data_IF_372102550198
#
_entry.id   IF_372102550198
#
_cell.length_a   1.000
_cell.length_b   1.000
_cell.length_c   1.000
_cell.angle_alpha   90.00
_cell.angle_beta   90.00
_cell.angle_gamma   90.00
#
_symmetry.space_group_name_H-M   'P 1'
#
loop_
_entity.id
_entity.type
_entity.pdbx_description
1 polymer ?
#
# COMPACT_ATOMS: atom_id res chain seq x y z
N UNK A 1 24.35 -41.81 -25.07
CA UNK A 1 23.27 -41.27 -24.08
C UNK A 1 23.23 -40.58 -22.79
N UNK A 2 24.18 -40.70 -21.67
CA UNK A 2 24.71 -40.30 -20.42
C UNK A 2 24.52 -39.20 -20.69
N UNK A 3 25.52 -38.25 -21.41
CA UNK A 3 25.08 -36.68 -21.82
C UNK A 3 23.96 -36.10 -22.36
N UNK A 4 23.36 -36.19 -22.91
CA UNK A 4 21.68 -35.74 -22.82
C UNK A 4 20.99 -35.95 -21.83
N UNK A 5 21.15 -37.01 -21.10
CA UNK A 5 20.32 -36.75 -19.98
C UNK A 5 21.16 -36.08 -18.67
N UNK A 6 22.46 -36.06 -18.37
CA UNK A 6 23.32 -34.88 -17.75
C UNK A 6 22.57 -33.44 -18.05
N UNK A 7 22.46 -33.30 -19.74
CA UNK A 7 21.58 -32.01 -20.30
C UNK A 7 20.55 -31.65 -19.50
N UNK A 8 19.57 -32.76 -19.63
CA UNK A 8 18.18 -32.12 -18.98
C UNK A 8 18.05 -32.18 -17.79
N UNK A 9 18.86 -33.02 -16.90
CA UNK A 9 18.82 -32.89 -15.22
C UNK A 9 19.42 -31.30 -14.95
N UNK A 10 20.79 -31.05 -15.68
CA UNK A 10 21.10 -29.84 -15.29
C UNK A 10 19.99 -28.01 -15.72
N UNK A 11 18.92 -28.68 -17.14
CA UNK A 11 18.51 -27.62 -17.63
C UNK A 11 17.15 -27.94 -16.59
N UNK A 12 16.91 -28.54 -15.88
CA UNK A 12 15.30 -28.94 -15.38
C UNK A 12 15.96 -28.72 -13.67
N UNK A 13 17.39 -28.63 -13.12
CA UNK A 13 17.36 -28.15 -12.18
C UNK A 13 17.86 -26.86 -12.08
N UNK A 14 18.23 -26.12 -13.14
CA UNK A 14 18.09 -24.72 -13.38
C UNK A 14 17.30 -24.21 -13.48
N UNK A 15 15.82 -24.67 -14.10
CA UNK A 15 14.32 -24.43 -13.79
C UNK A 15 13.91 -24.21 -12.55
N UNK A 16 14.18 -25.23 -11.95
CA UNK A 16 14.03 -25.82 -10.47
C UNK A 16 14.48 -24.45 -9.56
N UNK A 17 15.44 -24.22 -10.04
CA UNK A 17 16.22 -22.99 -9.15
C UNK A 17 15.57 -21.77 -8.98
N UNK A 18 15.35 -21.20 -10.92
CA UNK A 18 14.55 -20.11 -10.98
C UNK A 18 13.17 -19.91 -10.83
N UNK A 19 12.54 -21.13 -10.74
CA UNK A 19 11.49 -21.29 -10.16
C UNK A 19 11.33 -21.21 -8.38
N UNK A 20 12.38 -21.43 -7.80
CA UNK A 20 11.87 -21.07 -6.53
C UNK A 20 12.82 -20.09 -5.67
N UNK A 21 13.24 -19.65 -7.27
CA UNK A 21 13.86 -17.72 -7.31
C UNK A 21 12.82 -16.64 -7.35
N UNK A 22 11.86 -16.82 -8.11
CA UNK A 22 10.55 -16.68 -8.44
C UNK A 22 9.64 -16.43 -6.49
N UNK A 23 10.69 -15.82 -5.54
CA UNK A 23 10.16 -15.61 -4.42
C UNK A 23 9.63 -13.95 -5.05
N UNK A 24 8.05 -14.02 -4.94
CA UNK A 24 7.39 -13.01 -5.02
C UNK A 24 8.05 -11.62 -4.39
N UNK A 25 9.01 -10.86 -5.74
CA UNK A 25 9.05 -9.78 -4.93
C UNK A 25 8.36 -8.81 -5.28
N UNK A 26 6.72 -8.95 -4.22
CA UNK A 26 5.74 -8.31 -4.29
C UNK A 26 5.00 -8.50 -3.31
N UNK A 27 4.66 -7.61 -2.53
CA UNK A 27 3.40 -7.85 -1.30
C UNK A 27 2.30 -7.41 -1.53
N UNK A 28 1.58 -8.04 -1.98
CA UNK A 28 -0.06 -7.72 -2.15
C UNK A 28 -1.14 -7.84 -0.56
N UNK A 29 -1.77 -6.56 -0.60
CA UNK A 29 -2.99 -6.74 0.20
C UNK A 29 -4.56 -6.37 -0.31
N UNK A 30 -5.48 -6.72 0.24
CA UNK A 30 -6.13 -6.31 0.44
C UNK A 30 -7.46 -5.70 1.41
N UNK A 31 -8.34 -4.45 0.73
CA UNK A 31 -8.97 -3.46 1.64
C UNK A 31 -10.03 -4.10 1.65
N UNK A 32 -10.62 -5.04 2.79
CA UNK A 32 -11.73 -6.18 2.76
C UNK A 32 -12.92 -5.17 3.50
N UNK A 33 -12.60 -4.48 4.60
CA UNK A 33 -13.40 -3.73 5.82
C UNK A 33 -13.51 -2.61 5.47
N UNK A 34 -14.75 -1.79 5.78
CA UNK A 34 -14.83 -0.63 6.17
C UNK A 34 -14.22 -0.51 7.75
N UNK A 35 -13.71 1.26 8.09
CA UNK A 35 -13.07 1.68 9.22
C UNK A 35 -13.33 1.08 10.17
N UNK A 36 -14.78 0.59 10.54
CA UNK A 36 -15.93 -0.18 11.63
C UNK A 36 -15.56 -1.69 10.88
N UNK A 37 -14.77 -2.07 10.78
CA UNK A 37 -14.79 -3.63 10.86
C UNK A 37 -15.77 -4.60 10.05
N UNK A 38 -16.88 -3.79 9.09
CA UNK A 38 -17.95 -4.41 8.26
C UNK A 38 -17.14 -4.60 6.70
N UNK A 39 -17.53 -5.68 6.39
CA UNK A 39 -17.16 -6.06 5.16
C UNK A 39 -17.81 -5.04 3.93
N UNK A 40 -16.80 -5.10 3.37
CA UNK A 40 -17.08 -4.17 1.92
C UNK A 40 -18.06 -4.89 1.12
N UNK A 41 -18.95 -4.04 0.43
CA UNK A 41 -20.10 -4.57 -0.60
C UNK A 41 -19.70 -4.62 -2.08
N UNK A 42 -18.44 -4.16 -2.13
CA UNK A 42 -18.28 -4.11 -3.48
C UNK A 42 -16.59 -5.25 -3.69
N UNK A 43 -15.94 -4.82 -4.96
CA UNK A 43 -14.81 -6.07 -5.16
C UNK A 43 -13.75 -4.98 -4.41
N UNK A 44 -12.51 -5.74 -3.56
CA UNK A 44 -11.46 -5.60 -2.35
C UNK A 44 -10.73 -4.68 -3.11
N UNK A 45 -10.09 -2.96 -2.88
CA UNK A 45 -9.12 -2.56 -3.10
C UNK A 45 -7.85 -3.38 -2.76
N UNK A 46 -7.18 -3.30 -3.80
CA UNK A 46 -6.14 -4.13 -4.04
C UNK A 46 -4.74 -3.51 -4.00
N UNK A 47 -3.42 -3.04 -3.19
CA UNK A 47 -2.34 -2.42 -3.14
C UNK A 47 -1.57 -3.74 -3.37
N UNK A 48 -0.29 -3.83 -4.03
CA UNK A 48 0.78 -4.59 -4.30
C UNK A 48 2.14 -3.05 -4.19
N UNK A 49 2.79 -3.88 -3.43
CA UNK A 49 4.13 -3.11 -2.91
C UNK A 49 5.49 -4.23 -4.04
N UNK A 50 6.40 -3.43 -4.56
CA UNK A 50 7.23 -4.27 -5.25
C UNK A 50 9.22 -3.43 -5.27
N UNK A 51 9.90 -3.70 -5.59
CA UNK A 51 11.06 -3.42 -5.60
C UNK A 51 10.99 -2.76 -7.27
N UNK A 52 11.17 -0.78 -7.11
CA UNK A 52 12.03 -0.12 -7.83
C UNK A 52 12.97 0.52 -7.83
N UNK A 53 13.36 1.06 -9.13
CA UNK A 53 14.22 1.55 -9.68
C UNK A 53 14.21 2.77 -8.84
N UNK A 54 15.62 2.82 -7.57
CA UNK A 54 15.47 4.41 -6.68
C UNK A 54 14.46 4.41 -5.82
N UNK A 55 13.20 3.51 -5.59
CA UNK A 55 12.48 3.83 -4.46
C UNK A 55 11.34 2.53 -4.38
N UNK A 56 10.63 2.21 -3.61
CA UNK A 56 9.05 0.97 -3.68
C UNK A 56 7.89 1.31 -4.78
N UNK A 57 8.00 0.47 -5.20
CA UNK A 57 6.81 0.37 -6.45
C UNK A 57 5.88 0.12 -5.79
N UNK A 58 4.63 0.96 -5.99
CA UNK A 58 3.02 0.94 -5.44
C UNK A 58 2.25 1.02 -6.66
N UNK A 59 1.68 -0.41 -6.53
CA UNK A 59 0.17 -0.20 -8.01
C UNK A 59 -1.05 -0.57 -6.88
N UNK A 60 -2.13 0.26 -6.74
CA UNK A 60 -3.02 0.04 -6.93
C UNK A 60 -4.63 -0.21 -7.35
N UNK A 61 -5.20 -1.41 -7.19
CA UNK A 61 -6.29 -2.02 -8.21
C UNK A 61 -7.09 -1.92 -7.92
N UNK A 62 -8.51 -1.27 -8.12
CA UNK A 62 -10.34 -1.23 -7.63
C UNK A 62 -10.91 -0.86 -8.27
N UNK A 63 -12.12 -0.74 -7.81
CA UNK A 63 -13.82 -0.51 -8.61
C UNK A 63 -13.36 0.78 -8.65
N UNK A 64 -13.83 1.37 -9.63
CA UNK A 64 -14.23 3.02 -10.23
C UNK A 64 -15.15 3.21 -9.98
N UNK A 65 -15.54 4.44 -8.73
CA UNK A 65 -16.84 4.77 -7.93
C UNK A 65 -17.69 5.68 -8.77
N UNK A 66 -16.81 6.05 -9.74
CA UNK A 66 -17.40 7.81 -10.53
C UNK A 66 -17.67 8.68 -9.63
N UNK A 67 -17.04 9.07 -8.25
CA UNK A 67 -17.81 10.16 -7.56
C UNK A 67 -17.60 11.05 -8.03
N UNK A 68 -18.45 11.82 -7.77
CA UNK A 68 -18.58 13.62 -7.95
C UNK A 68 -17.19 14.27 -7.46
N UNK A 69 -16.89 15.27 -8.48
CA UNK A 69 -15.67 16.21 -7.63
C UNK A 69 -16.19 16.84 -6.20
N UNK A 70 -14.86 16.54 -4.92
CA UNK A 70 -15.18 17.09 -3.82
C UNK A 70 -15.94 18.47 -3.79
N UNK A 71 -17.10 19.26 -3.27
CA UNK A 71 -17.19 20.60 -3.13
C UNK A 71 -16.03 21.35 -2.81
N UNK A 72 -15.64 22.52 -3.44
CA UNK A 72 -14.62 23.20 -2.73
C UNK A 72 -14.57 23.34 -1.48
N UNK A 73 -14.01 22.29 -0.68
CA UNK A 73 -14.04 22.70 1.00
C UNK A 73 -13.44 24.12 1.47
N UNK A 74 -14.30 24.23 2.94
CA UNK A 74 -14.04 25.16 3.85
C UNK A 74 -12.41 24.72 4.14
N UNK A 75 -11.78 25.69 4.48
CA UNK A 75 -9.94 25.64 4.72
C UNK A 75 -9.62 25.00 5.77
N UNK A 76 -10.76 24.68 6.89
CA UNK A 76 -10.58 23.81 7.66
C UNK A 76 -11.06 22.06 7.89
N UNK A 77 -10.62 21.21 7.15
CA UNK A 77 -11.10 19.76 7.22
C UNK A 77 -10.07 19.56 7.88
N UNK A 78 -9.55 18.75 9.25
CA UNK A 78 -8.64 18.48 9.95
C UNK A 78 -8.50 16.95 9.48
N UNK A 79 -8.98 16.30 8.85
CA UNK A 79 -9.12 15.19 8.10
C UNK A 79 -7.99 14.58 6.83
N UNK A 80 -7.49 15.70 6.35
CA UNK A 80 -6.17 15.70 5.42
C UNK A 80 -5.12 16.80 5.66
N UNK A 81 -5.54 17.88 6.86
CA UNK A 81 -4.44 18.16 6.89
C UNK A 81 -4.02 18.79 8.62
N UNK A 82 -3.26 18.14 9.62
CA UNK A 82 -2.54 18.10 10.01
C UNK A 82 -1.39 17.37 10.58
N UNK A 83 -0.38 18.10 10.23
CA UNK A 83 1.09 17.73 10.93
C UNK A 83 1.65 17.23 8.91
N UNK A 84 1.16 16.32 8.53
CA UNK A 84 2.45 15.33 7.05
C UNK A 84 3.11 16.15 6.68
N UNK A 85 2.31 16.89 5.96
CA UNK A 85 2.26 18.09 4.70
C UNK A 85 3.10 19.07 4.59
N UNK A 86 3.99 19.23 5.87
CA UNK A 86 4.54 20.92 5.64
C UNK A 86 5.85 20.52 4.58
N UNK A 87 6.50 19.04 3.56
CA UNK A 87 7.07 19.17 2.46
C UNK A 87 6.77 18.60 1.13
N UNK A 88 5.00 18.32 1.16
CA UNK A 88 4.75 18.20 -0.35
C UNK A 88 5.32 17.53 -1.24
N UNK A 89 6.62 16.45 -0.59
CA UNK A 89 6.96 15.88 -1.22
C UNK A 89 6.46 14.92 -3.04
N UNK A 90 7.21 15.94 -4.05
CA UNK A 90 6.73 15.14 -5.01
C UNK A 90 6.92 13.55 -5.79
N UNK A 91 5.51 13.34 -6.24
CA UNK A 91 5.80 11.59 -6.35
C UNK A 91 5.11 11.55 -7.57
N UNK A 92 6.07 10.68 -8.54
CA UNK A 92 5.49 10.27 -9.97
C UNK A 92 4.47 9.16 -9.83
N UNK A 93 3.62 9.67 -10.44
CA UNK A 93 2.18 8.48 -10.16
C UNK A 93 1.31 8.65 -11.64
N UNK A 94 0.92 7.55 -12.03
CA UNK A 94 0.04 7.22 -13.30
C UNK A 94 -1.81 6.83 -12.93
N UNK A 95 -2.48 7.70 -12.91
CA UNK A 95 -3.68 6.84 -12.80
C UNK A 95 -4.61 6.06 -14.32
N UNK A 96 -5.30 5.02 -14.18
CA UNK A 96 -5.32 5.28 -15.72
C UNK A 96 -7.04 4.20 -15.15
N UNK A 97 -8.36 5.05 -16.09
CA UNK A 97 -9.54 4.40 -15.93
C UNK A 97 -9.92 3.39 -16.87
N UNK A 98 -10.58 2.52 -16.35
CA UNK A 98 -10.64 1.49 -18.15
C UNK A 98 -12.14 0.85 -17.44
N UNK A 99 -13.36 1.28 -17.94
CA UNK A 99 -14.59 0.84 -17.64
C UNK A 99 -15.04 0.91 -15.87
N UNK A 100 -15.00 0.12 -15.16
CA UNK A 100 -15.33 -0.01 -13.91
C UNK A 100 -14.22 -0.14 -13.08
N UNK A 101 -13.10 -0.31 -13.62
CA UNK A 101 -12.00 -0.23 -12.71
C UNK A 101 -10.93 0.63 -12.58
N UNK A 102 -10.19 1.44 -11.93
CA UNK A 102 -8.98 2.13 -12.32
C UNK A 102 -7.64 0.99 -11.39
N UNK A 103 -6.50 1.70 -12.11
CA UNK A 103 -5.02 1.67 -11.64
C UNK A 103 -4.71 2.62 -11.61
N UNK A 104 -3.48 2.62 -10.42
CA UNK A 104 -2.88 3.62 -9.84
C UNK A 104 -1.51 2.77 -9.86
N UNK A 105 -0.67 3.76 -9.84
CA UNK A 105 0.64 2.85 -10.02
C UNK A 105 1.66 4.36 -9.54
N UNK A 106 2.49 4.37 -8.42
CA UNK A 106 3.22 5.31 -8.05
C UNK A 106 4.72 5.07 -7.46
N UNK A 107 5.90 5.49 -7.61
CA UNK A 107 7.35 5.39 -6.65
C UNK A 107 7.75 5.95 -5.93
N UNK A 108 7.69 5.56 -4.71
CA UNK A 108 8.01 6.11 -4.07
C UNK A 108 9.85 6.09 -3.33
N UNK A 109 10.22 7.20 -3.59
CA UNK A 109 11.71 7.35 -3.60
C UNK A 109 11.94 6.76 -2.25
N UNK A 110 13.04 6.12 -2.15
CA UNK A 110 14.03 5.51 -0.90
C UNK A 110 14.13 6.48 0.36
N UNK A 111 14.53 7.65 -0.78
CA UNK A 111 14.90 8.45 0.48
C UNK A 111 13.16 9.92 1.30
N UNK A 112 12.09 8.63 1.10
CA UNK A 112 11.27 9.20 1.83
C UNK A 112 10.95 8.78 3.12
N UNK A 113 11.30 7.72 2.84
CA UNK A 113 11.12 6.49 4.17
C UNK A 113 12.17 7.49 5.41
N UNK A 114 11.43 7.12 6.58
CA UNK A 114 11.93 7.02 7.57
C UNK A 114 12.80 5.99 7.95
N UNK A 115 13.82 6.28 8.67
CA UNK A 115 14.25 4.72 9.21
C UNK A 115 13.59 4.10 10.03
N UNK A 116 13.41 2.82 9.97
CA UNK A 116 12.99 1.49 10.70
C UNK A 116 11.28 1.86 10.75
N UNK A 117 11.24 2.23 9.61
CA UNK A 117 9.57 1.31 9.36
C UNK A 117 9.18 -0.11 9.75
N UNK A 118 8.13 0.51 10.62
CA UNK A 118 7.83 -1.29 11.45
C UNK A 118 6.61 -1.72 11.22
N UNK A 119 5.74 -0.83 10.85
CA UNK A 119 3.92 -0.74 11.24
C UNK A 119 3.35 0.11 9.58
N UNK A 120 2.30 -0.51 9.48
CA UNK A 120 1.58 -0.23 8.15
C UNK A 120 0.29 0.18 8.45
N UNK A 121 -0.77 0.84 7.64
CA UNK A 121 -1.66 0.93 7.38
C UNK A 121 -2.48 1.34 6.02
N UNK A 122 -3.55 0.74 5.56
CA UNK A 122 -3.75 1.31 4.54
C UNK A 122 -5.64 1.86 4.30
N UNK A 123 -5.88 2.69 3.65
CA UNK A 123 -7.40 2.92 3.81
C UNK A 123 -7.66 3.73 2.17
N UNK A 124 -9.15 3.31 1.76
CA UNK A 124 -9.54 3.52 0.61
C UNK A 124 -10.64 4.75 1.22
N UNK A 125 -10.80 5.65 0.60
CA UNK A 125 -12.15 6.78 0.72
C UNK A 125 -12.81 6.61 -0.77
N UNK A 126 -13.97 6.55 -1.08
CA UNK A 126 -15.31 6.65 -2.12
C UNK A 126 -16.55 6.83 -1.05
N UNK A 127 -17.44 7.17 -2.45
CA UNK A 127 -18.73 7.95 -2.54
C UNK A 127 -18.81 9.69 -1.74
N UNK A 128 -19.73 10.20 -1.65
CA UNK A 128 -19.75 11.83 -1.01
C UNK A 128 -20.81 12.09 -0.47
N UNK A 129 -20.29 13.49 0.29
CA UNK A 129 -21.16 14.06 1.49
C UNK A 129 -21.81 12.32 2.39
N UNK A 130 -22.38 12.37 2.39
CA UNK A 130 -23.34 11.45 3.36
C UNK A 130 -23.10 9.63 3.08
N UNK A 131 -23.07 9.72 1.88
CA UNK A 131 -22.54 8.44 1.31
C UNK A 131 -21.19 8.23 1.01
N UNK A 132 -20.17 9.01 1.57
CA UNK A 132 -18.95 8.50 2.08
C UNK A 132 -18.48 7.48 2.73
N UNK A 133 -17.50 6.61 1.82
CA UNK A 133 -17.46 4.91 2.24
C UNK A 133 -15.71 5.13 2.73
N UNK A 134 -15.36 4.87 3.83
CA UNK A 134 -14.24 4.66 4.88
C UNK A 134 -13.89 3.60 4.83
N UNK A 135 -13.03 2.76 4.31
CA UNK A 135 -12.04 1.72 4.52
C UNK A 135 -10.42 1.42 5.09
N UNK A 136 -10.49 0.21 5.64
CA UNK A 136 -9.32 0.20 6.38
C UNK A 136 -8.74 -0.74 5.79
N UNK A 137 -7.65 -1.11 5.75
CA UNK A 137 -7.12 -2.77 5.67
C UNK A 137 -6.77 -2.98 7.25
N UNK A 138 -6.64 -2.47 7.88
CA UNK A 138 -6.90 -3.20 9.56
C UNK A 138 -7.52 -1.98 10.36
N UNK A 139 -9.01 -1.86 10.26
CA UNK A 139 -10.10 -1.67 10.79
C UNK A 139 -9.87 -1.63 12.71
N UNK A 140 -11.21 -0.73 13.23
CA UNK A 140 -11.08 -0.95 14.54
C UNK A 140 -12.39 -2.11 14.61
N UNK A 141 -11.60 -2.99 15.91
CA UNK A 141 -12.40 -4.03 16.07
C UNK A 141 -13.63 -3.67 16.81
N UNK A 142 -14.92 -4.06 16.04
CA UNK A 142 -16.40 -3.96 16.86
C UNK A 142 -16.11 -3.48 18.26
N UNK A 143 -15.87 -4.26 18.98
CA UNK A 143 -15.62 -4.07 20.45
C UNK A 143 -15.04 -3.12 21.05
N UNK A 144 -13.85 -2.51 20.01
CA UNK A 144 -13.48 -0.83 20.62
C UNK A 144 -13.81 -0.09 19.87
N UNK A 145 -15.13 0.12 18.98
CA UNK A 145 -15.55 1.34 18.77
C UNK A 145 -16.94 2.03 19.45
N UNK A 146 -16.24 2.94 19.88
CA UNK A 146 -17.30 4.02 20.51
C UNK A 146 -18.57 4.59 19.58
N UNK A 147 -19.44 4.84 21.01
CA UNK A 147 -20.98 5.22 20.41
C UNK A 147 -20.42 6.44 19.78
N UNK A 148 -21.37 6.81 18.13
CA UNK A 148 -20.93 7.88 17.60
C UNK A 148 -19.60 8.17 17.49
N UNK A 149 -18.70 7.26 17.36
CA UNK A 149 -17.20 7.15 16.57
C UNK A 149 -17.37 7.52 15.25
N UNK A 150 -16.67 8.30 14.47
CA UNK A 150 -16.84 8.76 12.94
C UNK A 150 -15.21 8.34 12.85
N UNK A 151 -14.59 7.98 11.78
CA UNK A 151 -13.42 7.61 10.99
C UNK A 151 -12.42 8.12 11.50
N UNK A 152 -11.38 7.69 11.88
CA UNK A 152 -10.24 8.44 11.97
C UNK A 152 -8.70 7.61 11.43
N UNK A 153 -8.20 7.95 10.82
CA UNK A 153 -6.84 7.14 9.99
C UNK A 153 -5.94 7.55 10.99
N UNK A 154 -6.19 8.24 11.97
CA UNK A 154 -4.34 8.58 12.86
C UNK A 154 -4.09 7.48 14.79
N UNK A 155 -5.03 5.83 14.31
CA UNK A 155 -5.64 5.64 15.40
C UNK A 155 -4.07 4.63 15.30
N UNK A 156 -2.42 5.00 15.57
CA UNK A 156 -1.91 4.06 14.80
C UNK A 156 -1.56 2.35 16.07
N UNK A 157 -2.15 2.47 17.53
CA UNK A 157 -2.97 1.35 18.12
C UNK A 157 -3.05 -0.09 16.73
N UNK A 158 -3.85 0.59 15.99
CA UNK A 158 -4.02 -0.32 14.61
C UNK A 158 -3.72 -0.77 13.54
N UNK A 159 -2.14 -0.07 13.08
CA UNK A 159 -1.32 -0.17 12.49
C UNK A 159 -0.68 -2.13 12.69
N UNK A 160 -0.59 -2.72 11.79
CA UNK A 160 -0.01 -4.06 11.96
C UNK A 160 1.58 -3.58 11.67
N UNK A 161 2.01 -5.20 11.80
CA UNK A 161 3.65 -5.01 11.80
C UNK A 161 4.01 -5.10 10.36
N UNK A 162 4.97 -4.84 9.92
CA UNK A 162 5.75 -4.00 8.27
C UNK A 162 6.92 -3.88 8.45
N UNK A 163 7.51 -4.05 7.53
CA UNK A 163 8.94 -4.64 7.15
C UNK A 163 8.82 -4.07 5.40
N UNK A 164 10.12 -3.33 5.33
CA UNK A 164 10.53 -3.58 3.76
C UNK A 164 11.15 -4.59 3.18
N UNK A 165 11.95 -5.07 4.25
CA UNK A 165 12.38 -6.31 3.88
C UNK A 165 11.86 -7.55 3.48
N UNK A 166 10.44 -7.31 3.76
CA UNK A 166 9.02 -8.58 3.36
C UNK A 166 9.26 -8.31 2.08
N UNK A 167 9.31 -7.19 1.37
CA UNK A 167 9.58 -6.85 0.03
C UNK A 167 10.49 -6.85 -0.38
N UNK A 168 11.81 -6.67 -0.30
CA UNK A 168 13.13 -6.61 -0.51
C UNK A 168 14.24 -7.12 -0.44
N UNK A 169 13.89 -7.88 0.65
CA UNK A 169 14.77 -9.15 0.99
C UNK A 169 15.09 -9.30 2.17
N UNK A 170 15.40 -10.53 2.87
CA UNK A 170 15.94 -10.22 4.48
C UNK A 170 17.52 -9.40 4.69
N UNK A 171 18.70 -9.21 3.85
CA UNK A 171 19.83 -8.91 3.53
C UNK A 171 19.49 -7.24 3.30
N UNK A 172 18.34 -7.25 2.98
CA UNK A 172 18.33 -5.54 2.33
C UNK A 172 18.34 -4.94 3.55
N UNK A 173 19.40 -4.03 3.11
CA UNK A 173 19.51 -2.46 4.31
C UNK A 173 18.82 -1.24 3.32
N UNK A 174 17.96 -0.67 4.44
CA UNK A 174 17.39 0.79 3.70
C UNK A 174 18.27 1.99 3.73
N UNK A 175 18.45 2.48 2.40
CA UNK A 175 19.17 3.31 2.14
C UNK A 175 19.11 4.73 3.12
N UNK A 176 20.25 5.58 3.20
CA UNK A 176 19.93 6.58 4.18
C UNK A 176 19.32 7.71 3.56
N UNK A 177 18.62 8.74 3.81
CA UNK A 177 17.43 9.64 3.78
C UNK A 177 18.05 11.06 4.39
N UNK A 178 18.27 12.02 3.24
CA UNK A 178 18.92 13.34 3.85
C UNK A 178 17.55 14.22 4.39
N UNK A 179 16.27 13.48 4.50
CA UNK A 179 14.60 14.18 4.94
C UNK A 179 15.00 13.62 5.96
N UNK A 180 15.31 12.81 6.68
CA UNK A 180 15.43 12.43 7.88
C UNK A 180 16.19 12.72 8.59
N UNK A 181 17.74 13.15 8.76
CA UNK A 181 19.06 13.19 9.26
C UNK A 181 18.42 14.42 9.79
N UNK A 182 19.16 13.87 11.06
CA UNK A 182 18.75 14.82 12.37
C UNK A 182 17.26 14.88 13.17
N UNK A 183 16.49 14.30 12.18
CA UNK A 183 14.83 14.40 12.78
C UNK A 183 14.74 13.40 14.54
N UNK A 184 14.33 14.31 14.89
CA UNK A 184 13.70 13.19 16.03
C UNK A 184 12.96 11.85 15.77
#
# INVERSE_FOLDING_TARGET
MELVRGLQFLIFYIFLQLSESFALNHLQFAIEHTWDSNPVDHEPIKVTFSPGEGGLKMQVFGPFFNDPASPPGPLDMPFLVSGIMKQQLPMVFTATVTENRWIGEALIPWGYFPPNINKMNSYAIHGSDEKRTYEALYSIPKEEIAEGQQPNFHLLQYFQDFTLQSIMGADWVQPESELWKGKP
#
